data_IF_343210314498
#
_entry.id   IF_343210314498
#
_cell.length_a   1.000
_cell.length_b   1.000
_cell.length_c   1.000
_cell.angle_alpha   90.00
_cell.angle_beta   90.00
_cell.angle_gamma   90.00
#
_symmetry.space_group_name_H-M   'P 1'
#
loop_
_entity.id
_entity.type
_entity.pdbx_description
1 polymer ?
#
# COMPACT_ATOMS: atom_id res chain seq x y z
N UNK A 1 10.41 15.95 4.25
CA UNK A 1 10.74 17.61 4.22
C UNK A 1 11.16 18.23 4.97
N UNK A 2 10.22 18.37 6.21
CA UNK A 2 10.22 19.18 7.35
C UNK A 2 11.10 18.20 8.34
N UNK A 3 11.04 17.35 8.30
CA UNK A 3 11.57 16.48 9.41
C UNK A 3 13.43 16.02 8.84
N UNK A 4 13.55 16.55 7.21
CA UNK A 4 14.74 16.13 6.87
C UNK A 4 15.80 17.58 6.98
N UNK A 5 14.82 18.50 6.75
CA UNK A 5 15.58 19.82 7.19
C UNK A 5 15.66 20.19 8.79
N UNK A 6 15.07 19.23 9.95
CA UNK A 6 15.55 19.86 11.03
C UNK A 6 16.71 18.79 11.67
N UNK A 7 17.04 17.23 10.72
CA UNK A 7 17.83 16.68 11.22
C UNK A 7 19.36 17.14 10.72
N UNK A 8 18.97 18.11 9.13
CA UNK A 8 20.39 18.45 8.50
C UNK A 8 19.98 19.86 7.78
N UNK A 9 19.85 21.12 8.28
CA UNK A 9 18.95 22.39 7.36
C UNK A 9 20.32 22.56 6.12
N UNK A 10 21.37 21.52 6.39
CA UNK A 10 22.50 22.29 5.33
C UNK A 10 22.48 21.48 3.89
N UNK A 11 21.98 19.94 4.21
CA UNK A 11 22.12 18.89 3.17
C UNK A 11 20.87 18.68 2.25
N UNK A 12 20.87 18.84 0.80
CA UNK A 12 19.37 18.73 0.59
C UNK A 12 19.00 17.74 -0.17
N UNK A 13 19.90 16.51 0.06
CA UNK A 13 19.23 14.91 -0.24
C UNK A 13 19.82 13.71 0.07
N UNK A 14 20.50 14.08 1.61
CA UNK A 14 20.94 12.51 2.21
C UNK A 14 21.01 12.82 3.57
N UNK A 15 20.83 12.16 4.21
CA UNK A 15 20.86 12.12 6.04
C UNK A 15 22.11 11.27 6.16
N UNK A 16 23.26 12.07 6.91
CA UNK A 16 24.33 10.91 7.73
C UNK A 16 23.86 10.28 8.44
N UNK A 17 24.16 8.72 8.78
CA UNK A 17 23.91 8.03 9.72
C UNK A 17 23.75 8.71 11.16
N UNK A 18 25.22 9.46 11.33
CA UNK A 18 25.74 10.46 12.58
C UNK A 18 24.30 11.68 13.06
N UNK A 19 23.76 11.97 11.86
CA UNK A 19 23.18 13.29 11.62
C UNK A 19 21.51 12.56 12.27
N UNK A 20 21.32 11.30 11.75
CA UNK A 20 20.10 11.05 12.07
C UNK A 20 19.64 10.04 13.36
N UNK A 21 21.02 9.67 13.86
CA UNK A 21 21.34 9.40 15.26
C UNK A 21 21.20 10.73 16.11
N UNK A 22 21.98 11.42 16.16
CA UNK A 22 22.04 12.89 17.01
C UNK A 22 21.02 13.12 17.04
N UNK A 23 19.78 13.29 15.62
CA UNK A 23 18.69 14.09 15.65
C UNK A 23 17.19 12.75 16.46
N UNK A 24 17.88 11.83 16.29
CA UNK A 24 16.87 10.65 16.81
C UNK A 24 16.55 10.54 18.44
N UNK A 25 18.44 10.65 19.01
CA UNK A 25 18.31 10.93 20.42
C UNK A 25 18.10 12.46 20.60
N UNK A 26 18.15 13.45 20.23
CA UNK A 26 17.62 15.05 20.10
C UNK A 26 16.03 14.78 20.22
N UNK A 27 15.39 14.11 19.55
CA UNK A 27 14.03 13.89 19.19
C UNK A 27 13.61 12.84 20.68
N UNK A 28 14.56 11.84 21.38
CA UNK A 28 13.94 10.97 22.06
C UNK A 28 14.26 12.20 23.78
N UNK A 29 15.25 13.07 23.58
CA UNK A 29 15.65 13.88 24.85
C UNK A 29 14.18 14.99 24.84
N UNK A 30 13.87 15.57 23.83
CA UNK A 30 12.90 16.16 23.54
C UNK A 30 11.31 15.80 23.86
N UNK A 31 11.16 14.15 23.30
CA UNK A 31 9.91 13.96 24.21
C UNK A 31 10.15 13.64 26.15
N UNK A 32 11.24 13.47 25.88
CA UNK A 32 11.51 13.27 27.14
C UNK A 32 11.33 14.58 28.07
N UNK A 33 11.72 15.53 27.84
CA UNK A 33 11.62 16.83 28.11
C UNK A 33 10.08 17.75 27.68
N UNK A 34 9.12 17.07 26.65
CA UNK A 34 8.14 17.66 26.76
C UNK A 34 6.90 16.63 27.62
N UNK A 35 7.56 15.01 27.78
CA UNK A 35 6.70 14.55 29.36
C UNK A 35 7.18 15.00 30.82
N UNK A 36 8.12 15.92 30.34
CA UNK A 36 8.53 16.53 31.52
C UNK A 36 7.77 17.80 32.08
N UNK A 37 8.02 18.57 30.82
CA UNK A 37 6.71 19.80 30.60
C UNK A 37 5.20 19.67 30.82
N UNK A 38 4.38 18.53 30.41
CA UNK A 38 3.54 17.93 31.05
C UNK A 38 3.30 17.74 32.10
N UNK A 39 4.37 16.61 32.80
CA UNK A 39 4.02 16.01 34.17
C UNK A 39 4.29 17.52 35.02
N UNK A 40 5.20 18.98 34.69
CA UNK A 40 5.37 19.89 35.41
C UNK A 40 4.02 20.77 35.62
N UNK A 41 3.33 20.49 34.60
CA UNK A 41 2.23 21.53 34.94
C UNK A 41 1.11 20.83 35.25
N UNK A 42 1.22 19.33 35.46
CA UNK A 42 0.48 18.11 36.39
C UNK A 42 0.49 18.33 38.16
N UNK A 43 1.69 18.58 37.94
CA UNK A 43 2.60 18.72 39.32
C UNK A 43 2.34 20.36 40.27
N UNK A 44 1.39 20.68 40.42
CA UNK A 44 1.23 22.12 40.23
C UNK A 44 1.82 22.67 41.70
N UNK A 45 2.12 21.93 42.30
CA UNK A 45 2.37 22.44 43.82
C UNK A 45 4.50 21.77 44.40
N UNK A 46 4.83 21.60 42.60
CA UNK A 46 6.08 21.28 42.35
C UNK A 46 6.67 19.87 43.45
N UNK A 47 5.56 19.13 43.96
CA UNK A 47 5.86 17.76 44.97
C UNK A 47 6.64 16.82 44.08
N UNK A 48 7.50 16.44 43.09
CA UNK A 48 7.85 15.77 42.05
C UNK A 48 6.85 14.49 42.06
N UNK A 49 5.63 14.79 42.37
CA UNK A 49 4.72 13.36 42.41
C UNK A 49 3.25 13.94 42.27
N UNK A 50 2.70 13.24 41.29
CA UNK A 50 1.34 13.28 41.28
C UNK A 50 -0.27 12.98 41.45
N UNK A 51 -0.61 13.49 42.19
CA UNK A 51 -1.91 12.59 42.86
C UNK A 51 -2.93 11.80 41.28
N UNK A 52 -3.33 10.66 41.36
CA UNK A 52 -4.08 9.73 40.73
C UNK A 52 -5.76 10.35 40.01
N UNK A 53 -6.23 11.63 40.86
CA UNK A 53 -6.78 12.41 40.90
C UNK A 53 -6.81 13.16 39.35
N UNK A 54 -5.66 13.76 39.53
CA UNK A 54 -4.96 14.85 38.61
C UNK A 54 -4.65 14.03 37.49
N UNK A 55 -4.35 12.93 37.55
CA UNK A 55 -4.32 11.65 35.71
C UNK A 55 -5.80 11.52 34.98
N UNK A 56 -6.67 11.19 36.27
CA UNK A 56 -8.22 11.13 35.87
C UNK A 56 -8.71 12.58 35.09
N UNK A 57 -8.14 14.00 35.28
CA UNK A 57 -8.79 14.79 34.86
C UNK A 57 -7.92 14.89 33.50
N UNK A 58 -6.84 15.02 33.66
CA UNK A 58 -5.87 14.84 31.80
C UNK A 58 -6.19 14.01 31.17
N UNK A 59 -7.09 12.27 31.41
CA UNK A 59 -7.62 11.79 30.31
C UNK A 59 -8.37 12.62 29.74
N UNK A 60 -9.50 12.50 30.89
CA UNK A 60 -10.66 13.53 29.70
C UNK A 60 -10.31 14.48 29.01
N UNK A 61 -9.23 15.71 29.53
CA UNK A 61 -9.31 16.50 28.78
C UNK A 61 -8.21 16.27 27.61
N UNK A 62 -7.82 15.00 27.05
CA UNK A 62 -6.95 14.42 25.95
C UNK A 62 -7.48 14.25 25.29
N UNK A 63 -9.38 13.95 24.86
CA UNK A 63 -10.25 13.68 24.20
C UNK A 63 -10.87 12.51 24.20
N UNK A 64 -10.59 11.86 24.37
CA UNK A 64 -11.43 10.61 24.72
C UNK A 64 -12.15 10.23 26.24
N UNK A 65 -13.67 10.18 26.48
CA UNK A 65 -14.23 10.36 27.76
C UNK A 65 -14.40 8.63 28.00
N UNK A 66 -12.86 8.23 28.91
CA UNK A 66 -12.54 6.98 29.44
C UNK A 66 -13.54 6.47 30.08
N UNK A 67 -13.89 5.41 30.17
CA UNK A 67 -14.82 4.62 30.74
C UNK A 67 -14.06 4.44 32.37
N UNK A 68 -14.35 4.87 33.46
CA UNK A 68 -14.17 4.45 34.55
C UNK A 68 -13.20 3.57 35.49
N UNK A 69 -13.20 1.71 34.10
CA UNK A 69 -13.10 0.78 34.03
C UNK A 69 -11.43 0.80 33.52
N UNK A 70 -11.21 1.67 32.79
CA UNK A 70 -10.17 1.97 31.92
C UNK A 70 -9.26 3.35 32.44
N UNK A 71 -10.01 3.95 33.05
CA UNK A 71 -9.12 4.96 34.11
C UNK A 71 -8.23 4.07 35.80
N UNK A 72 -9.07 3.30 35.81
CA UNK A 72 -8.64 2.04 36.61
C UNK A 72 -7.64 1.55 36.78
N UNK A 73 -7.54 1.08 35.54
CA UNK A 73 -6.75 0.02 34.78
C UNK A 73 -5.26 1.44 34.55
N UNK A 74 -5.62 2.04 33.95
CA UNK A 74 -4.17 3.25 33.73
C UNK A 74 -3.70 3.61 35.24
N UNK A 75 -4.56 4.00 36.19
CA UNK A 75 -3.81 4.28 37.42
C UNK A 75 -3.27 3.49 38.17
N UNK A 76 -3.98 1.80 37.90
CA UNK A 76 -2.99 0.51 38.45
C UNK A 76 -2.09 0.35 37.66
N UNK A 77 -1.97 0.63 36.31
CA UNK A 77 -0.45 0.56 35.77
C UNK A 77 0.46 1.53 35.86
N UNK A 78 0.32 2.90 36.13
CA UNK A 78 0.69 3.65 36.62
C UNK A 78 1.72 3.21 38.01
N UNK A 79 0.82 3.26 39.17
CA UNK A 79 1.12 3.46 40.49
C UNK A 79 0.98 2.28 41.06
N UNK A 80 1.99 1.39 41.74
CA UNK A 80 1.61 0.28 42.25
C UNK A 80 1.05 -0.33 43.67
N UNK A 81 -0.41 0.03 43.92
CA UNK A 81 -1.24 0.54 44.55
C UNK A 81 -0.89 2.19 45.22
N UNK A 82 0.15 2.90 45.06
CA UNK A 82 0.16 4.20 45.92
C UNK A 82 -0.68 5.51 45.42
N UNK A 83 -1.36 6.08 45.97
CA UNK A 83 -2.30 7.79 45.96
C UNK A 83 -1.09 8.27 44.98
N UNK A 84 -0.04 8.53 45.03
CA UNK A 84 0.92 9.40 44.11
C UNK A 84 1.49 8.52 43.31
N UNK A 85 1.96 9.00 42.54
CA UNK A 85 2.20 8.44 41.00
C UNK A 85 3.66 9.81 40.68
N UNK A 86 5.03 9.11 41.08
CA UNK A 86 5.99 9.39 40.21
C UNK A 86 6.90 10.13 39.17
N UNK A 87 7.72 10.95 38.69
CA UNK A 87 7.86 11.12 37.38
C UNK A 87 8.45 9.71 36.66
N UNK A 88 9.16 9.12 36.87
CA UNK A 88 9.51 7.95 36.85
C UNK A 88 8.50 7.05 35.78
N UNK A 89 7.61 6.57 37.15
CA UNK A 89 6.47 5.70 36.54
C UNK A 89 5.74 6.51 35.37
N UNK A 90 5.76 7.37 35.87
CA UNK A 90 4.61 8.25 34.59
C UNK A 90 5.31 8.33 33.23
N UNK A 91 6.62 8.76 33.34
CA UNK A 91 7.24 8.72 32.25
C UNK A 91 7.73 6.95 31.84
N UNK A 92 7.72 6.40 32.27
CA UNK A 92 7.77 4.84 31.70
C UNK A 92 6.42 4.28 31.37
N UNK A 93 5.02 4.84 32.01
CA UNK A 93 3.49 4.35 31.50
C UNK A 93 3.79 5.53 29.89
N UNK A 94 3.98 6.35 30.05
CA UNK A 94 3.59 7.36 28.73
C UNK A 94 4.15 6.99 28.16
N UNK A 95 5.93 6.51 28.13
CA UNK A 95 6.42 5.71 26.75
C UNK A 95 5.62 4.72 26.17
N UNK A 96 5.58 3.72 27.05
CA UNK A 96 5.26 2.42 26.77
C UNK A 96 3.67 2.11 26.21
N UNK A 97 2.45 2.97 26.87
CA UNK A 97 1.02 3.33 26.44
C UNK A 97 0.87 3.74 24.96
N UNK A 98 1.88 5.29 25.00
CA UNK A 98 1.22 6.15 23.64
C UNK A 98 1.93 6.25 22.72
N UNK A 99 2.85 5.87 22.37
CA UNK A 99 4.13 5.84 21.20
C UNK A 99 4.84 4.43 20.59
N UNK A 100 4.37 3.21 21.70
CA UNK A 100 5.42 1.89 21.25
C UNK A 100 4.99 0.79 21.04
N UNK A 101 3.74 0.52 21.63
CA UNK A 101 2.81 -0.73 22.10
C UNK A 101 1.83 -0.92 20.80
N UNK A 102 1.03 0.19 20.46
CA UNK A 102 0.33 0.06 18.97
C UNK A 102 1.41 0.07 17.48
N UNK A 103 2.49 0.58 17.54
CA UNK A 103 3.51 0.53 16.54
C UNK A 103 4.31 -1.02 16.18
N UNK A 104 4.69 -1.99 17.47
CA UNK A 104 5.36 -3.02 17.56
C UNK A 104 4.47 -4.42 17.02
N UNK A 105 3.21 -4.01 17.37
CA UNK A 105 2.08 -5.12 17.08
C UNK A 105 1.50 -5.31 15.80
N UNK A 106 1.23 -4.65 15.22
CA UNK A 106 0.83 -3.94 14.08
C UNK A 106 1.39 -4.84 12.54
N UNK A 107 2.73 -4.12 12.99
CA UNK A 107 4.11 -4.24 11.50
C UNK A 107 4.56 -5.56 11.62
N UNK A 108 4.61 -6.54 12.69
CA UNK A 108 5.78 -7.52 12.82
C UNK A 108 5.29 -9.00 13.24
N UNK A 109 3.64 -9.16 12.70
CA UNK A 109 3.26 -10.33 12.80
C UNK A 109 3.84 -11.27 11.51
N UNK A 110 4.72 -12.19 11.70
CA UNK A 110 5.19 -13.33 10.76
C UNK A 110 4.18 -13.51 9.84
N UNK A 111 4.60 -13.86 8.43
CA UNK A 111 2.60 -14.13 7.59
C UNK A 111 3.09 -15.30 8.25
N UNK A 112 3.73 -16.30 8.63
CA UNK A 112 3.28 -17.85 9.06
C UNK A 112 2.39 -17.81 9.75
N UNK A 113 2.46 -16.64 11.14
CA UNK A 113 1.45 -16.91 12.31
C UNK A 113 0.64 -16.32 11.85
N UNK A 114 -0.40 -15.32 10.78
CA UNK A 114 -1.26 -15.15 10.06
C UNK A 114 -1.77 -16.14 9.30
N UNK A 115 -1.05 -16.90 8.72
CA UNK A 115 -1.22 -17.74 8.08
C UNK A 115 -2.11 -19.52 9.22
N UNK A 116 -1.57 -19.62 10.18
CA UNK A 116 -1.93 -20.09 11.60
C UNK A 116 -3.17 -20.06 11.82
N UNK A 117 -2.69 -18.48 12.28
CA UNK A 117 -4.54 -18.22 12.69
C UNK A 117 -5.72 -17.91 11.92
N UNK A 118 -5.26 -18.21 10.51
CA UNK A 118 -6.73 -18.14 9.78
C UNK A 118 -7.09 -19.30 9.76
N UNK A 119 -5.72 -20.18 9.47
CA UNK A 119 -6.04 -21.84 9.69
C UNK A 119 -7.00 -22.22 10.52
N UNK A 120 -6.62 -21.81 11.77
CA UNK A 120 -7.49 -22.14 13.10
C UNK A 120 -8.85 -21.50 13.16
N UNK A 121 -9.02 -20.08 12.41
CA UNK A 121 -10.37 -19.87 12.03
C UNK A 121 -11.10 -20.41 11.40
N UNK A 122 -10.70 -21.60 10.41
CA UNK A 122 -11.37 -22.63 9.61
C UNK A 122 -12.30 -23.44 10.30
N UNK A 123 -11.32 -24.10 11.66
CA UNK A 123 -12.17 -25.03 12.74
C UNK A 123 -12.90 -23.99 13.97
N UNK A 124 -12.88 -23.21 13.74
CA UNK A 124 -13.57 -22.51 14.81
C UNK A 124 -15.30 -22.30 14.57
N UNK A 125 -15.85 -22.68 15.41
CA UNK A 125 -17.49 -22.84 14.95
C UNK A 125 -18.07 -21.11 14.95
N UNK A 126 -17.44 -20.31 15.60
CA UNK A 126 -17.68 -19.07 16.02
C UNK A 126 -17.56 -17.67 14.79
N UNK A 127 -16.74 -18.43 14.08
CA UNK A 127 -16.18 -17.36 12.95
C UNK A 127 -17.61 -17.64 11.65
N UNK A 128 -17.95 -16.42 10.65
CA UNK A 128 -18.58 -16.71 10.00
C UNK A 128 -18.47 -16.92 8.84
N UNK A 129 -19.08 -17.91 7.98
CA UNK A 129 -19.18 -18.80 6.43
C UNK A 129 -18.74 -17.85 5.70
N UNK A 130 -18.64 -16.50 5.52
CA UNK A 130 -18.01 -15.73 4.70
C UNK A 130 -16.95 -15.74 4.62
N UNK A 131 -16.31 -15.05 6.00
CA UNK A 131 -15.11 -15.20 6.47
C UNK A 131 -14.11 -16.61 6.69
N UNK A 132 -15.26 -17.87 6.49
CA UNK A 132 -14.69 -18.89 6.39
C UNK A 132 -14.22 -19.22 4.53
N UNK A 133 -15.08 -18.39 4.20
CA UNK A 133 -14.45 -18.92 2.35
C UNK A 133 -13.63 -17.80 2.08
N UNK A 134 -13.19 -16.94 2.48
CA UNK A 134 -12.10 -15.69 2.20
C UNK A 134 -11.20 -16.36 2.99
N UNK A 135 -10.64 -17.28 4.33
CA UNK A 135 -9.95 -17.47 4.54
C UNK A 135 -9.30 -19.05 3.35
N UNK A 136 -10.41 -19.87 3.63
CA UNK A 136 -10.06 -20.51 2.30
C UNK A 136 -9.37 -20.04 1.30
N UNK A 137 -9.91 -19.36 0.34
CA UNK A 137 -8.84 -18.94 -0.96
C UNK A 137 -7.89 -17.98 -0.50
N UNK A 138 -7.41 -17.06 0.49
CA UNK A 138 -6.44 -16.12 0.92
C UNK A 138 -5.30 -17.65 1.13
N UNK A 139 -5.69 -18.35 2.05
CA UNK A 139 -4.79 -19.49 2.86
C UNK A 139 -3.48 -19.94 2.05
N UNK A 140 -4.07 -20.71 0.62
CA UNK A 140 -2.94 -20.72 -0.29
C UNK A 140 -2.28 -19.60 -0.76
N UNK A 141 -2.84 -18.64 -0.72
CA UNK A 141 -2.30 -17.07 -1.56
C UNK A 141 -0.86 -16.78 -0.22
N UNK A 142 -1.36 -16.92 1.07
CA UNK A 142 -0.31 -16.51 2.60
C UNK A 142 0.89 -17.12 2.93
N UNK A 143 0.35 -18.86 2.37
CA UNK A 143 1.05 -19.60 2.32
C UNK A 143 2.55 -19.42 1.49
N UNK A 144 2.10 -19.44 0.04
CA UNK A 144 2.69 -19.23 -1.15
C UNK A 144 4.09 -17.99 -0.99
N UNK A 145 3.31 -16.65 -0.28
CA UNK A 145 4.46 -15.57 0.32
C UNK A 145 4.98 -15.87 1.62
N UNK A 146 4.39 -16.57 2.51
CA UNK A 146 5.32 -17.08 3.40
C UNK A 146 6.49 -17.84 3.15
N UNK A 147 6.85 -18.01 1.98
CA UNK A 147 7.96 -18.94 1.27
C UNK A 147 9.16 -17.26 1.19
N UNK A 148 8.60 -16.63 1.06
CA UNK A 148 9.96 -15.14 1.13
C UNK A 148 9.94 -14.56 2.47
N UNK A 149 11.31 -14.94 2.87
CA UNK A 149 11.81 -14.77 4.22
C UNK A 149 11.41 -12.74 4.80
N UNK A 150 10.96 -12.88 6.04
CA UNK A 150 10.43 -11.61 6.40
C UNK A 150 11.67 -10.83 7.12
N UNK A 151 11.42 -9.76 6.45
CA UNK A 151 12.63 -8.94 7.15
C UNK A 151 12.20 -8.06 8.55
N UNK A 152 10.95 -7.63 8.12
CA UNK A 152 10.02 -6.79 9.34
C UNK A 152 10.56 -7.29 10.59
N UNK A 153 10.61 -8.51 11.24
CA UNK A 153 10.79 -9.01 12.37
C UNK A 153 12.17 -8.59 12.34
N UNK A 154 12.07 -8.11 14.21
CA UNK A 154 13.77 -7.42 15.05
C UNK A 154 14.19 -8.72 14.74
N UNK A 155 15.60 -8.19 14.14
CA UNK A 155 16.82 -9.47 14.31
C UNK A 155 16.92 -10.23 12.71
N UNK A 156 16.07 -9.80 11.94
CA UNK A 156 16.17 -10.37 10.68
C UNK A 156 16.66 -9.25 9.23
N UNK A 157 17.44 -8.50 9.83
CA UNK A 157 17.05 -7.21 8.79
C UNK A 157 18.48 -7.43 7.56
N UNK A 158 19.42 -8.22 8.20
CA UNK A 158 19.97 -8.79 7.33
C UNK A 158 19.62 -9.29 5.87
N UNK A 159 18.29 -10.12 5.89
CA UNK A 159 17.08 -10.63 4.74
C UNK A 159 17.08 -10.06 4.10
N UNK A 160 16.88 -8.09 4.36
CA UNK A 160 16.43 -7.22 2.81
C UNK A 160 16.62 -7.51 2.20
N UNK A 161 17.53 -7.90 1.66
CA UNK A 161 18.04 -7.75 -0.27
C UNK A 161 17.35 -9.70 -0.61
N UNK A 162 17.31 -10.92 0.29
CA UNK A 162 16.87 -11.58 0.03
C UNK A 162 15.36 -11.60 0.24
N UNK A 163 14.83 -11.07 0.92
CA UNK A 163 13.34 -10.60 0.97
C UNK A 163 12.88 -9.80 -0.46
N UNK A 164 13.65 -8.35 -0.59
CA UNK A 164 13.49 -8.05 -1.85
C UNK A 164 13.98 -8.96 -3.11
N UNK A 165 14.39 -9.22 -3.52
CA UNK A 165 14.70 -10.59 -4.48
C UNK A 165 13.78 -11.31 -4.52
N UNK A 166 13.55 -12.19 -3.76
CA UNK A 166 12.64 -13.22 -3.21
C UNK A 166 11.12 -12.97 -3.56
N UNK A 167 10.80 -11.31 -2.86
CA UNK A 167 9.19 -11.12 -3.48
C UNK A 167 9.21 -10.32 -5.22
N UNK A 168 10.16 -9.75 -6.13
CA UNK A 168 10.34 -10.05 -7.25
C UNK A 168 9.96 -11.30 -7.73
N UNK A 169 10.63 -12.16 -7.32
CA UNK A 169 10.76 -13.57 -8.32
C UNK A 169 9.28 -14.31 -7.97
N UNK A 170 8.40 -14.03 -6.92
CA UNK A 170 7.24 -14.62 -6.52
C UNK A 170 6.32 -13.92 -7.21
N UNK A 171 6.50 -12.66 -7.32
CA UNK A 171 5.85 -11.61 -7.95
C UNK A 171 5.73 -12.00 -9.64
N UNK A 172 6.99 -12.57 -10.27
CA UNK A 172 6.83 -12.80 -11.54
C UNK A 172 6.42 -13.97 -11.87
N UNK A 173 6.36 -14.88 -11.02
CA UNK A 173 5.98 -16.58 -11.14
C UNK A 173 5.04 -16.39 -10.79
N UNK A 174 3.73 -15.06 -10.07
CA UNK A 174 2.17 -14.81 -9.99
C UNK A 174 1.60 -14.45 -11.07
N UNK A 175 2.58 -13.35 -11.69
CA UNK A 175 1.85 -12.64 -12.91
C UNK A 175 2.13 -14.39 -14.00
N UNK A 176 3.01 -14.48 -14.33
CA UNK A 176 3.63 -15.61 -14.96
C UNK A 176 1.75 -16.91 -15.29
N UNK A 177 1.78 -17.07 -14.01
CA UNK A 177 0.70 -18.18 -13.46
C UNK A 177 -0.86 -17.53 -13.59
N UNK A 178 -0.99 -16.37 -13.77
CA UNK A 178 -2.60 -15.38 -13.78
C UNK A 178 -2.66 -15.30 -15.25
N UNK A 179 -1.43 -14.65 -16.19
CA UNK A 179 -1.39 -14.76 -16.87
C UNK A 179 -1.85 -16.14 -18.20
N UNK A 180 -1.14 -17.39 -18.02
CA UNK A 180 -1.55 -18.45 -18.55
C UNK A 180 -3.31 -19.06 -18.17
N UNK A 181 -3.43 -18.62 -16.88
CA UNK A 181 -4.64 -19.23 -16.73
C UNK A 181 -5.57 -18.36 -17.19
N UNK A 182 -5.74 -16.89 -17.41
CA UNK A 182 -6.25 -15.93 -17.94
C UNK A 182 -6.37 -16.69 -19.60
N UNK A 183 -5.30 -17.18 -20.17
CA UNK A 183 -5.39 -16.95 -21.79
C UNK A 183 -6.33 -18.48 -21.69
N UNK A 184 -5.84 -19.56 -20.86
CA UNK A 184 -6.47 -20.81 -21.27
C UNK A 184 -8.29 -20.55 -20.73
N UNK A 185 -8.35 -19.91 -19.97
CA UNK A 185 -9.62 -19.35 -19.46
C UNK A 185 -10.68 -19.33 -20.88
N UNK A 186 -9.93 -17.53 -21.44
CA UNK A 186 -10.06 -17.27 -23.05
C UNK A 186 -10.38 -17.95 -24.01
N UNK A 187 -9.49 -19.13 -23.83
CA UNK A 187 -9.66 -20.00 -25.26
C UNK A 187 -10.83 -20.94 -24.77
N UNK A 188 -11.55 -21.32 -23.74
CA UNK A 188 -12.63 -22.26 -23.56
C UNK A 188 -13.57 -21.00 -23.19
N UNK A 189 -13.81 -19.98 -23.36
CA UNK A 189 -14.79 -19.20 -23.40
C UNK A 189 -14.97 -18.61 -24.77
N UNK A 190 -13.64 -19.27 -25.42
CA UNK A 190 -13.91 -18.81 -27.25
C UNK A 190 -13.71 -17.09 -27.06
N UNK A 191 -12.97 -15.94 -26.23
CA UNK A 191 -12.68 -14.68 -25.99
C UNK A 191 -10.96 -15.10 -26.02
N UNK A 192 -10.60 -13.86 -27.33
CA UNK A 192 -9.62 -13.73 -27.59
C UNK A 192 -8.98 -13.43 -26.81
N UNK A 193 -7.39 -13.37 -26.66
CA UNK A 193 -6.80 -13.31 -25.97
C UNK A 193 -5.87 -11.68 -25.70
N UNK A 194 -6.42 -10.93 -26.26
CA UNK A 194 -6.22 -9.61 -26.76
C UNK A 194 -7.55 -9.14 -25.59
N UNK A 195 -8.32 -9.92 -25.81
CA UNK A 195 -9.96 -9.02 -24.86
C UNK A 195 -9.27 -9.53 -23.47
N UNK A 196 -8.70 -10.60 -23.39
CA UNK A 196 -8.68 -11.02 -21.95
C UNK A 196 -7.21 -9.76 -21.01
N UNK A 197 -6.75 -9.96 -22.13
CA UNK A 197 -5.94 -8.62 -21.77
C UNK A 197 -6.14 -7.16 -21.06
N UNK A 198 -7.05 -6.85 -22.22
CA UNK A 198 -7.34 -5.51 -21.97
C UNK A 198 -8.30 -5.20 -20.61
N UNK A 199 -8.99 -6.46 -20.64
CA UNK A 199 -10.46 -6.76 -19.52
C UNK A 199 -10.10 -7.28 -18.05
N UNK A 200 -9.86 -8.45 -18.22
CA UNK A 200 -9.60 -8.92 -17.00
C UNK A 200 -8.13 -8.94 -16.19
N UNK A 201 -6.97 -8.77 -17.09
CA UNK A 201 -5.64 -8.99 -16.81
C UNK A 201 -5.47 -7.34 -16.55
N UNK A 202 -5.94 -6.60 -16.75
CA UNK A 202 -5.69 -4.86 -16.86
C UNK A 202 -6.16 -4.67 -15.23
N UNK A 203 -7.90 -5.25 -15.25
CA UNK A 203 -8.79 -5.02 -13.84
C UNK A 203 -8.03 -5.34 -12.77
N UNK A 204 -7.60 -6.56 -13.03
CA UNK A 204 -6.77 -7.46 -11.80
C UNK A 204 -5.59 -6.76 -11.78
N UNK A 205 -4.87 -6.49 -11.87
CA UNK A 205 -3.30 -5.25 -12.16
C UNK A 205 -3.86 -4.03 -11.55
N UNK A 206 -5.02 -3.57 -11.73
CA UNK A 206 -5.56 -2.22 -11.36
C UNK A 206 -5.92 -2.17 -10.06
N UNK A 207 -6.78 -3.42 -9.86
CA UNK A 207 -7.54 -3.44 -8.69
C UNK A 207 -6.62 -3.17 -7.27
N UNK A 208 -5.58 -3.48 -6.81
CA UNK A 208 -4.91 -3.28 -5.53
C UNK A 208 -4.77 -1.48 -5.27
N UNK A 209 -4.31 -1.36 -6.92
CA UNK A 209 -3.45 0.49 -6.98
C UNK A 209 -4.88 0.97 -6.77
N UNK A 210 -5.96 1.17 -7.17
CA UNK A 210 -7.95 1.31 -6.56
C UNK A 210 -7.34 1.82 -5.58
N UNK A 211 -7.53 0.73 -4.49
CA UNK A 211 -7.92 -0.14 -3.15
C UNK A 211 -6.70 0.91 -2.58
N UNK A 212 -5.28 1.37 -2.56
CA UNK A 212 -4.76 2.08 -1.96
C UNK A 212 -4.73 3.23 -2.37
N UNK A 213 -5.09 3.97 -3.71
CA UNK A 213 -5.24 5.67 -3.98
C UNK A 213 -6.87 5.84 -2.96
N UNK A 214 -7.89 4.77 -3.18
CA UNK A 214 -8.92 5.04 -2.72
C UNK A 214 -8.54 5.34 -0.63
N UNK A 215 -7.97 4.42 -0.50
CA UNK A 215 -7.43 4.66 1.18
C UNK A 215 -6.68 6.00 1.58
N UNK A 216 -5.69 6.43 0.55
CA UNK A 216 -5.15 7.78 0.52
C UNK A 216 -6.23 8.98 0.00
N UNK A 217 -6.93 8.53 -0.33
CA UNK A 217 -8.09 10.08 -0.74
C UNK A 217 -9.12 9.81 0.71
N UNK A 218 -9.11 8.70 0.84
CA UNK A 218 -9.86 8.81 2.24
C UNK A 218 -9.41 9.59 3.39
N UNK A 219 -8.46 9.21 3.60
CA UNK A 219 -7.26 10.34 5.03
C UNK A 219 -7.09 11.83 4.44
N UNK A 220 -7.36 11.90 3.29
CA UNK A 220 -7.44 13.71 2.81
C UNK A 220 -6.50 14.06 1.74
N UNK A 221 -5.63 13.13 1.89
CA UNK A 221 -4.45 12.66 0.80
C UNK A 221 -5.08 12.70 -1.01
N UNK A 222 -5.92 13.42 -0.95
CA UNK A 222 -6.53 13.35 -2.62
C UNK A 222 -5.48 13.60 -3.93
N UNK A 223 -4.45 14.49 -3.38
CA UNK A 223 -3.90 15.25 -4.34
C UNK A 223 -2.53 13.63 -4.88
N UNK A 224 -2.13 13.31 -3.68
CA UNK A 224 -1.40 11.97 -3.40
C UNK A 224 -1.33 11.07 -4.21
N UNK A 225 -3.34 10.60 -4.38
CA UNK A 225 -4.05 9.65 -4.61
C UNK A 225 -3.91 9.65 -6.37
N UNK A 226 -4.73 11.11 -6.49
CA UNK A 226 -4.00 11.30 -8.37
C UNK A 226 -2.82 11.29 -8.84
N UNK A 227 -2.30 11.73 -8.29
CA UNK A 227 -0.51 11.60 -8.27
C UNK A 227 -0.13 10.55 -8.76
N UNK A 228 -0.28 9.62 -7.84
CA UNK A 228 0.05 7.86 -7.81
C UNK A 228 -0.56 7.27 -8.79
N UNK A 229 -1.87 7.50 -9.05
CA UNK A 229 -3.00 7.04 -10.23
C UNK A 229 -1.99 7.38 -11.40
N UNK A 230 -2.42 8.61 -11.89
CA UNK A 230 -1.37 9.00 -13.17
C UNK A 230 0.11 8.73 -13.52
N UNK A 231 0.55 8.51 -12.63
CA UNK A 231 1.91 8.04 -12.34
C UNK A 231 2.68 6.38 -12.86
N UNK A 232 1.45 5.66 -12.26
CA UNK A 232 1.56 4.05 -12.59
C UNK A 232 1.66 4.38 -14.26
N UNK A 233 0.40 4.63 -14.47
CA UNK A 233 -0.08 4.53 -16.08
C UNK A 233 1.22 4.93 -16.80
N UNK A 234 1.58 5.88 -16.39
CA UNK A 234 2.71 6.95 -17.64
C UNK A 234 4.26 5.91 -17.28
N UNK A 235 4.40 5.21 -16.06
CA UNK A 235 5.92 4.38 -16.04
C UNK A 235 5.02 3.02 -16.67
N UNK A 236 3.74 2.45 -16.74
CA UNK A 236 3.51 1.12 -17.35
C UNK A 236 3.79 1.55 -19.05
N UNK A 237 3.80 3.03 -19.64
CA UNK A 237 3.09 2.86 -21.10
C UNK A 237 5.01 3.19 -21.29
N UNK A 238 5.75 4.15 -20.65
CA UNK A 238 7.01 4.16 -21.16
C UNK A 238 8.20 3.35 -20.49
N UNK A 239 7.91 2.46 -19.57
CA UNK A 239 8.81 1.10 -19.44
C UNK A 239 8.43 0.08 -19.10
N UNK A 240 6.99 0.22 -18.84
CA UNK A 240 6.52 -1.41 -18.20
C UNK A 240 6.43 -1.82 -19.78
N UNK A 241 5.73 -1.19 -20.88
CA UNK A 241 5.74 -2.39 -22.17
C UNK A 241 7.19 -2.22 -22.96
N UNK A 242 8.01 -0.81 -22.98
CA UNK A 242 9.42 -0.99 -23.54
C UNK A 242 10.51 -1.82 -23.32
N UNK A 243 10.45 -2.00 -21.61
CA UNK A 243 11.53 -2.87 -21.10
C UNK A 243 11.37 -4.32 -21.44
N UNK A 244 10.47 -5.10 -21.21
CA UNK A 244 10.33 -6.45 -21.38
C UNK A 244 10.45 -6.89 -23.34
N UNK A 245 10.06 -5.82 -23.78
CA UNK A 245 10.34 -6.11 -25.29
C UNK A 245 11.63 -5.56 -25.93
N UNK A 246 11.98 -5.01 -25.01
CA UNK A 246 13.87 -4.70 -25.55
C UNK A 246 14.04 -5.71 -25.26
N UNK A 247 14.28 -6.19 -23.63
CA UNK A 247 15.12 -7.58 -23.29
C UNK A 247 14.66 -8.90 -24.20
N UNK A 248 13.61 -9.64 -24.38
CA UNK A 248 13.25 -10.10 -25.18
C UNK A 248 13.92 -10.17 -26.60
N UNK A 249 13.88 -8.86 -27.27
CA UNK A 249 14.45 -8.81 -28.51
C UNK A 249 15.93 -9.07 -28.49
N UNK A 250 16.87 -7.99 -27.72
CA UNK A 250 18.06 -8.23 -27.27
C UNK A 250 18.53 -10.18 -27.04
N UNK A 251 17.79 -10.40 -26.18
CA UNK A 251 17.97 -11.59 -26.04
C UNK A 251 18.00 -12.89 -26.74
N UNK A 252 17.02 -12.61 -27.60
CA UNK A 252 17.05 -13.77 -29.15
C UNK A 252 17.67 -13.33 -29.88
N UNK A 253 18.33 -12.19 -29.89
CA UNK A 253 19.32 -11.64 -30.97
C UNK A 253 21.14 -12.08 -30.22
N UNK A 254 20.79 -11.97 -29.41
CA UNK A 254 22.03 -12.86 -28.70
C UNK A 254 22.18 -14.23 -28.75
N UNK A 255 21.37 -14.60 -28.02
CA UNK A 255 21.39 -16.12 -28.22
C UNK A 255 21.05 -16.78 -29.36
N UNK A 256 21.00 -16.63 -30.44
CA UNK A 256 20.97 -17.26 -31.65
C UNK A 256 19.92 -17.90 -31.23
N UNK A 257 18.54 -17.68 -30.45
CA UNK A 257 17.50 -18.40 -30.51
C UNK A 257 17.03 -18.43 -32.34
N UNK A 258 16.44 -19.47 -32.94
CA UNK A 258 15.94 -19.33 -34.36
C UNK A 258 14.43 -18.74 -34.44
N UNK A 259 13.80 -17.91 -33.23
CA UNK A 259 12.80 -17.46 -33.27
C UNK A 259 12.93 -15.83 -33.49
N UNK A 260 11.88 -15.79 -34.80
CA UNK A 260 11.89 -14.88 -35.46
C UNK A 260 11.99 -13.05 -34.39
N UNK A 261 12.60 -12.26 -34.42
CA UNK A 261 12.59 -10.80 -33.58
C UNK A 261 11.33 -10.59 -33.18
N UNK A 262 10.23 -10.34 -32.05
CA UNK A 262 8.68 -9.89 -32.07
C UNK A 262 8.82 -8.21 -32.44
N UNK A 263 8.82 -7.93 -33.74
CA UNK A 263 7.75 -7.17 -34.65
C UNK A 263 6.66 -6.74 -34.02
N UNK A 264 6.73 -5.26 -33.57
CA UNK A 264 5.33 -4.26 -33.31
C UNK A 264 4.54 -4.65 -34.80
N UNK A 265 3.62 -5.39 -34.64
CA UNK A 265 3.16 -5.22 -36.39
C UNK A 265 2.03 -4.33 -36.05
N UNK A 266 2.25 -3.58 -37.63
CA UNK A 266 2.27 -2.08 -38.10
C UNK A 266 0.58 -2.30 -38.68
N UNK A 267 -0.15 -2.97 -38.72
CA UNK A 267 -0.79 -3.47 -39.44
C UNK A 267 -2.39 -2.32 -39.53
N UNK A 268 -1.38 -1.18 -39.89
CA UNK A 268 -2.29 0.10 -40.70
C UNK A 268 -3.10 1.08 -39.40
N UNK A 269 -3.17 0.15 -38.05
CA UNK A 269 -4.11 0.61 -37.13
C UNK A 269 -2.95 0.87 -35.67
N UNK A 270 -2.36 1.50 -36.35
CA UNK A 270 -0.92 1.58 -35.10
C UNK A 270 -0.98 3.27 -34.66
N UNK A 271 -1.74 4.01 -35.87
CA UNK A 271 -1.41 5.56 -35.79
C UNK A 271 -3.10 5.36 -35.33
N UNK A 272 -3.72 4.17 -35.23
CA UNK A 272 -5.68 4.37 -34.99
C UNK A 272 -5.32 4.32 -33.16
N UNK A 273 -4.75 3.66 -32.50
CA UNK A 273 -4.46 3.23 -30.99
C UNK A 273 -3.62 4.80 -30.84
N UNK A 274 -2.84 4.88 -31.06
CA UNK A 274 -2.20 6.17 -30.20
C UNK A 274 -2.95 7.53 -30.71
N UNK A 275 -3.75 7.32 -31.84
CA UNK A 275 -5.03 8.67 -31.34
C UNK A 275 -5.71 8.52 -30.80
N UNK A 276 -6.30 6.94 -30.09
CA UNK A 276 -6.93 7.04 -29.28
C UNK A 276 -6.64 7.42 -28.03
N UNK A 277 -5.24 6.60 -28.25
CA UNK A 277 -4.46 6.85 -26.39
C UNK A 277 -4.15 8.73 -25.87
N UNK A 278 -3.66 9.42 -27.31
CA UNK A 278 -3.60 10.67 -26.92
C UNK A 278 -5.02 11.69 -27.03
N UNK A 279 -6.06 11.19 -27.31
CA UNK A 279 -7.54 11.61 -27.81
C UNK A 279 -7.16 11.69 -25.34
N UNK A 280 -7.53 10.57 -25.47
CA UNK A 280 -7.92 9.66 -23.64
C UNK A 280 -7.38 10.71 -22.80
N UNK A 281 -6.13 10.77 -23.11
CA UNK A 281 -5.01 11.84 -22.31
C UNK A 281 -5.46 13.25 -22.16
N UNK A 282 -5.83 13.82 -23.22
CA UNK A 282 -6.18 15.38 -23.64
C UNK A 282 -7.63 15.06 -22.90
N UNK A 283 -8.53 14.40 -23.56
CA UNK A 283 -10.07 14.19 -22.89
C UNK A 283 -9.67 14.38 -21.15
N UNK A 284 -9.02 13.49 -20.51
CA UNK A 284 -8.93 13.45 -18.98
C UNK A 284 -8.48 14.74 -18.01
N UNK A 285 -6.92 15.58 -19.31
CA UNK A 285 -6.47 16.85 -18.65
C UNK A 285 -7.59 17.93 -18.82
N UNK A 286 -8.39 18.09 -20.16
CA UNK A 286 -9.22 18.99 -20.09
C UNK A 286 -10.34 18.96 -19.24
N UNK A 287 -10.90 17.58 -18.95
CA UNK A 287 -11.85 17.59 -18.03
C UNK A 287 -11.52 17.70 -16.31
N UNK A 288 -10.16 17.50 -16.21
CA UNK A 288 -9.61 17.60 -14.79
C UNK A 288 -9.62 19.55 -14.87
N UNK A 289 -9.43 20.10 -16.03
CA UNK A 289 -9.15 21.49 -16.34
C UNK A 289 -10.69 22.57 -16.15
N UNK A 290 -11.65 21.86 -16.74
CA UNK A 290 -13.12 22.18 -16.80
C UNK A 290 -13.77 21.86 -14.95
N UNK A 291 -13.08 20.85 -14.36
CA UNK A 291 -13.48 21.36 -12.78
C UNK A 291 -12.08 21.73 -11.79
N UNK A 292 -12.10 22.81 -12.45
CA UNK A 292 -11.19 23.41 -11.79
C UNK A 292 -9.71 23.00 -10.77
N UNK A 293 -9.41 21.62 -11.52
CA UNK A 293 -8.52 20.74 -10.61
C UNK A 293 -9.19 20.74 -9.01
N UNK A 294 -10.22 20.56 -8.72
CA UNK A 294 -11.13 19.89 -7.97
C UNK A 294 -11.55 18.15 -7.78
N UNK A 295 -11.35 17.85 -6.68
CA UNK A 295 -12.03 16.52 -7.08
C UNK A 295 -13.35 16.29 -7.04
N UNK A 296 -14.11 16.38 -7.82
CA UNK A 296 -15.47 16.81 -7.23
C UNK A 296 -16.40 15.38 -7.72
N UNK A 297 -17.28 14.97 -7.43
CA UNK A 297 -18.57 14.01 -7.95
C UNK A 297 -18.55 13.76 -9.47
N UNK A 298 -18.66 14.81 -10.08
CA UNK A 298 -19.26 14.93 -11.22
C UNK A 298 -17.67 14.68 -12.50
N UNK A 299 -16.47 15.13 -11.83
CA UNK A 299 -15.03 14.73 -12.14
C UNK A 299 -14.80 13.15 -12.52
N UNK A 300 -15.87 12.33 -11.11
CA UNK A 300 -15.66 10.82 -11.29
C UNK A 300 -16.82 10.17 -11.91
N UNK A 301 -18.11 11.20 -12.70
CA UNK A 301 -18.48 10.59 -12.90
C UNK A 301 -17.94 10.73 -14.46
N UNK A 302 -17.46 11.40 -15.20
CA UNK A 302 -16.76 11.78 -16.35
C UNK A 302 -15.64 10.90 -16.48
N UNK A 303 -15.00 10.57 -15.24
CA UNK A 303 -13.96 9.25 -15.17
C UNK A 303 -14.64 7.91 -15.83
N UNK A 304 -15.57 7.97 -14.94
CA UNK A 304 -16.40 6.71 -15.67
C UNK A 304 -16.61 6.18 -16.76
N UNK A 305 -17.65 7.54 -16.96
CA UNK A 305 -18.23 7.39 -18.55
C UNK A 305 -17.06 7.24 -20.04
N UNK A 306 -16.09 7.97 -19.55
CA UNK A 306 -14.36 7.91 -20.66
C UNK A 306 -14.56 6.48 -20.62
N UNK A 307 -14.28 5.77 -19.83
CA UNK A 307 -13.82 4.14 -18.97
C UNK A 307 -14.88 3.39 -20.06
N UNK A 308 -16.48 3.74 -19.78
CA UNK A 308 -17.09 2.69 -20.55
C UNK A 308 -16.66 3.07 -21.89
N UNK A 309 -17.28 4.38 -22.59
CA UNK A 309 -17.14 4.55 -23.91
C UNK A 309 -16.05 3.72 -24.01
N UNK A 310 -14.85 4.14 -24.02
CA UNK A 310 -13.39 3.33 -24.19
C UNK A 310 -13.86 1.77 -24.26
N UNK A 311 -14.16 1.53 -23.04
CA UNK A 311 -14.63 -0.08 -23.71
C UNK A 311 -15.47 -0.70 -24.34
N UNK A 312 -16.34 0.06 -24.35
CA UNK A 312 -17.59 -0.16 -25.82
C UNK A 312 -16.73 0.29 -27.39
N UNK A 313 -15.91 1.40 -26.81
CA UNK A 313 -15.05 1.14 -28.40
C UNK A 313 -14.05 0.35 -28.59
N UNK A 314 -13.20 -0.47 -27.54
CA UNK A 314 -12.44 -0.96 -27.89
C UNK A 314 -13.29 -2.57 -28.22
N UNK A 315 -14.51 -3.06 -27.73
CA UNK A 315 -14.64 -4.11 -27.95
C UNK A 315 -15.89 -3.82 -29.26
N UNK A 316 -16.42 -3.30 -30.07
CA UNK A 316 -16.86 -3.10 -31.34
C UNK A 316 -15.93 -3.38 -32.30
N UNK A 317 -14.82 -2.82 -31.74
CA UNK A 317 -13.49 -2.53 -32.94
C UNK A 317 -12.79 -4.31 -32.85
N UNK A 318 -12.68 -4.66 -31.61
CA UNK A 318 -12.81 -6.51 -31.57
C UNK A 318 -13.53 -7.19 -32.51
N UNK A 319 -14.69 -7.03 -32.38
CA UNK A 319 -15.59 -7.83 -32.97
C UNK A 319 -15.20 -7.89 -34.62
N UNK A 320 -15.09 -6.70 -34.95
CA UNK A 320 -14.32 -6.86 -36.24
C UNK A 320 -13.14 -7.40 -36.43
N UNK A 321 -12.23 -7.44 -35.68
CA UNK A 321 -11.16 -8.39 -35.65
C UNK A 321 -10.94 -10.00 -35.65
N UNK A 322 -12.69 -10.39 -35.47
CA UNK A 322 -12.71 -11.77 -34.90
C UNK A 322 -13.50 -12.37 -36.53
N UNK A 323 -14.36 -11.11 -37.52
CA UNK A 323 -14.66 -11.45 -38.73
C UNK A 323 -13.28 -11.32 -39.85
N UNK A 324 -12.16 -11.10 -39.68
CA UNK A 324 -11.37 -11.70 -40.23
C UNK A 324 -11.17 -13.03 -40.76
N UNK A 325 -11.40 -13.72 -42.04
CA UNK A 325 -10.87 -15.07 -42.48
C UNK A 325 -9.32 -15.40 -42.32
N UNK A 326 -8.84 -16.31 -41.25
CA UNK A 326 -7.58 -16.65 -41.29
C UNK A 326 -7.31 -17.76 -40.13
N UNK A 327 -7.77 -18.82 -39.95
CA UNK A 327 -7.27 -20.29 -40.36
C UNK A 327 -6.22 -20.54 -39.15
N UNK A 328 -6.88 -21.80 -38.30
CA UNK A 328 -5.95 -22.40 -37.85
C UNK A 328 -4.89 -22.19 -36.76
#
# INVERSE_FOLDING_TARGET
KIVCNQIDPNSKDYISEKSFVDWYLRSQKGIQERVREVFDKLDKNKSGTISCKTVKLVLSDLGSNPSPEEIAIAIKSIGDDSEEISFADFNKWYCDTLFWTDVEDEEATSMWNTAIEKIGELCSSEVDLKTKIVNVVCIPLILLFSLVPDCRLPGNEYLKYCTFFGSILTIGLLAYVMVDAATRIGATLNIPDVVMGITVLAAGTSVPDLLSSVIVARQGEGDMAVSSSIGSNIFDVTVGLPLPWLTFNIVSGLVGCNRDYFRVSSDGNLFEYLSVLLGMVVLVIVSISAFSFKMSKGLGFAMFLFYFVYVAYVLIRTDNWSAAPGNC
#
